data_IF_163213788117
#
_entry.id   IF_163213788117
#
_cell.length_a   1.000
_cell.length_b   1.000
_cell.length_c   1.000
_cell.angle_alpha   90.00
_cell.angle_beta   90.00
_cell.angle_gamma   90.00
#
_symmetry.space_group_name_H-M   'P 1'
#
loop_
_entity.id
_entity.type
_entity.pdbx_description
1 polymer ?
#
# COMPACT_ATOMS: atom_id res chain seq x y z
N UNK A 1 -67.48 -50.81 -8.05
CA UNK A 1 -67.90 -50.18 -7.14
C UNK A 1 -66.75 -49.16 -6.43
N UNK A 2 -65.36 -49.58 -6.51
CA UNK A 2 -64.31 -49.23 -6.23
C UNK A 2 -63.97 -47.49 -7.24
N UNK A 3 -64.23 -47.42 -8.06
CA UNK A 3 -63.59 -46.12 -9.09
C UNK A 3 -64.72 -44.60 -8.41
N UNK A 4 -65.86 -45.44 -8.14
CA UNK A 4 -67.11 -44.07 -7.77
C UNK A 4 -66.18 -43.62 -6.72
N UNK A 5 -65.71 -44.13 -5.55
CA UNK A 5 -65.75 -43.75 -4.01
C UNK A 5 -64.24 -43.08 -4.31
N UNK A 6 -63.20 -43.58 -5.11
CA UNK A 6 -62.21 -42.98 -5.17
C UNK A 6 -62.29 -41.36 -6.08
N UNK A 7 -63.01 -41.38 -7.14
CA UNK A 7 -63.64 -40.00 -7.39
C UNK A 7 -64.09 -39.09 -6.79
N UNK A 8 -65.04 -39.29 -6.18
CA UNK A 8 -65.68 -38.53 -4.85
C UNK A 8 -64.65 -37.81 -3.50
N UNK A 9 -63.38 -38.96 -3.77
CA UNK A 9 -62.66 -38.81 -2.22
C UNK A 9 -61.66 -37.18 -2.99
N UNK A 10 -61.08 -37.57 -4.17
CA UNK A 10 -60.35 -36.57 -4.81
C UNK A 10 -61.05 -35.10 -5.27
N UNK A 11 -62.34 -35.29 -5.78
CA UNK A 11 -63.24 -33.82 -5.44
C UNK A 11 -63.42 -33.36 -4.49
N UNK A 12 -63.62 -34.01 -3.14
CA UNK A 12 -63.83 -33.11 -1.75
C UNK A 12 -62.05 -32.58 -1.37
N UNK A 13 -61.29 -33.41 -1.50
CA UNK A 13 -59.76 -32.95 -1.42
C UNK A 13 -59.40 -31.26 -2.12
N UNK A 14 -59.69 -31.94 -3.82
CA UNK A 14 -59.73 -30.48 -4.30
C UNK A 14 -60.34 -29.34 -3.97
N UNK A 15 -61.89 -29.83 -3.73
CA UNK A 15 -62.64 -28.63 -3.25
C UNK A 15 -62.20 -28.23 -1.45
N UNK A 16 -61.50 -28.70 -1.00
CA UNK A 16 -60.82 -28.34 0.12
C UNK A 16 -59.51 -27.41 -0.35
N UNK A 17 -58.69 -28.21 -1.17
CA UNK A 17 -57.12 -27.47 -1.31
C UNK A 17 -57.57 -26.01 -2.34
N UNK A 18 -58.61 -25.80 -2.78
CA UNK A 18 -59.17 -24.32 -3.35
C UNK A 18 -59.85 -23.50 -2.65
N UNK A 19 -60.24 -23.81 -1.58
CA UNK A 19 -60.38 -22.90 -0.52
C UNK A 19 -59.50 -22.36 0.38
N UNK A 20 -58.26 -23.25 0.44
CA UNK A 20 -57.10 -22.64 1.66
C UNK A 20 -56.20 -22.38 0.56
N UNK A 21 -55.63 -22.60 -0.41
CA UNK A 21 -55.15 -21.71 -1.50
C UNK A 21 -55.07 -20.13 -1.93
N UNK A 22 -56.49 -19.48 -1.83
CA UNK A 22 -56.76 -17.96 -1.61
C UNK A 22 -56.46 -17.77 -0.16
N UNK A 23 -56.78 -18.93 0.98
CA UNK A 23 -56.79 -17.98 2.15
C UNK A 23 -55.59 -17.88 2.43
N UNK A 24 -54.70 -18.94 2.50
CA UNK A 24 -53.21 -18.85 2.56
C UNK A 24 -52.90 -17.42 1.76
N UNK A 25 -53.03 -17.55 0.82
CA UNK A 25 -52.24 -16.21 0.22
C UNK A 25 -52.62 -14.68 0.19
N UNK A 26 -53.99 -14.89 0.82
CA UNK A 26 -54.68 -13.25 1.42
C UNK A 26 -53.91 -12.87 2.91
N UNK A 27 -53.49 -14.06 3.60
CA UNK A 27 -52.69 -13.97 4.40
C UNK A 27 -51.71 -13.32 4.31
N UNK A 28 -50.91 -14.00 3.85
CA UNK A 28 -49.03 -13.33 3.45
C UNK A 28 -49.17 -12.27 2.92
N UNK A 29 -50.04 -11.95 1.67
CA UNK A 29 -50.26 -10.70 1.63
C UNK A 29 -50.15 -9.33 2.66
N UNK A 30 -51.09 -9.79 3.66
CA UNK A 30 -52.08 -9.11 4.80
C UNK A 30 -50.62 -8.93 5.35
N UNK A 31 -50.10 -10.10 5.76
CA UNK A 31 -48.86 -9.99 7.05
C UNK A 31 -48.04 -9.05 6.18
N UNK A 32 -47.62 -9.57 4.35
CA UNK A 32 -46.73 -8.29 4.30
C UNK A 32 -46.76 -6.49 4.07
N UNK A 33 -48.30 -5.83 3.45
CA UNK A 33 -48.67 -4.89 4.14
C UNK A 33 -48.60 -4.33 5.26
N UNK A 34 -48.97 -5.55 6.55
CA UNK A 34 -48.68 -4.76 7.84
C UNK A 34 -46.86 -4.91 8.28
N UNK A 35 -46.03 -5.41 7.75
CA UNK A 35 -44.54 -5.22 7.34
C UNK A 35 -44.34 -4.13 7.11
N UNK A 36 -44.79 -3.97 6.25
CA UNK A 36 -44.33 -2.79 5.28
C UNK A 36 -44.92 -1.32 5.90
N UNK A 37 -45.59 -1.63 6.59
CA UNK A 37 -46.98 -0.07 7.01
C UNK A 37 -45.41 0.20 8.75
N UNK A 38 -44.77 -0.96 9.38
CA UNK A 38 -44.38 -0.99 10.06
C UNK A 38 -43.16 -0.72 10.11
N UNK A 39 -42.70 -1.26 8.90
CA UNK A 39 -41.42 -0.87 8.67
C UNK A 39 -41.35 0.72 8.16
N UNK A 40 -42.30 1.19 7.44
CA UNK A 40 -42.54 2.48 6.95
C UNK A 40 -42.39 3.70 8.26
N UNK A 41 -43.11 3.52 9.56
CA UNK A 41 -43.13 3.77 10.90
C UNK A 41 -42.13 4.18 11.34
N UNK A 42 -41.33 2.84 11.25
CA UNK A 42 -40.22 2.89 12.50
C UNK A 42 -39.03 3.58 11.42
N UNK A 43 -39.12 3.26 10.41
CA UNK A 43 -38.15 4.36 9.29
C UNK A 43 -38.08 6.02 9.40
N UNK A 44 -39.68 6.40 9.38
CA UNK A 44 -40.11 7.85 9.31
C UNK A 44 -39.12 7.88 10.94
N UNK A 45 -39.77 7.24 12.14
CA UNK A 45 -39.90 7.43 13.16
C UNK A 45 -37.97 7.86 14.31
N UNK A 46 -37.27 6.36 13.01
CA UNK A 46 -35.78 5.86 13.70
C UNK A 46 -34.87 6.74 12.80
N UNK A 47 -35.33 6.59 11.29
CA UNK A 47 -34.29 6.68 10.00
C UNK A 47 -33.06 8.17 10.18
N UNK A 48 -33.87 9.25 10.59
CA UNK A 48 -33.54 10.58 10.87
C UNK A 48 -32.26 10.59 11.56
N UNK A 49 -33.20 10.24 13.18
CA UNK A 49 -31.84 10.22 14.11
C UNK A 49 -30.68 9.14 14.45
N UNK A 50 -31.25 7.95 13.82
CA UNK A 50 -30.50 6.36 13.33
C UNK A 50 -29.47 7.21 12.07
N UNK A 51 -29.69 7.84 11.71
CA UNK A 51 -28.67 8.66 10.56
C UNK A 51 -27.67 9.73 10.90
N UNK A 52 -28.22 10.52 11.74
CA UNK A 52 -27.36 11.20 12.64
C UNK A 52 -26.91 10.82 13.76
N UNK A 53 -26.66 9.47 14.53
CA UNK A 53 -26.09 9.13 15.21
C UNK A 53 -25.35 8.70 14.33
N UNK A 54 -25.52 7.51 13.48
CA UNK A 54 -23.84 6.85 12.42
C UNK A 54 -23.02 7.91 12.00
N UNK A 55 -23.49 9.27 11.59
CA UNK A 55 -22.62 10.65 10.88
C UNK A 55 -21.71 10.96 12.38
N UNK A 56 -22.48 11.20 13.59
CA UNK A 56 -21.51 11.45 14.73
C UNK A 56 -20.93 10.30 15.46
N UNK A 57 -21.37 8.75 15.45
CA UNK A 57 -20.18 8.01 15.03
C UNK A 57 -19.03 7.65 14.29
N UNK A 58 -19.38 7.73 12.90
CA UNK A 58 -18.45 8.10 12.12
C UNK A 58 -17.59 9.30 12.45
N UNK A 59 -17.57 10.60 12.48
CA UNK A 59 -17.19 11.70 12.92
C UNK A 59 -16.24 11.45 14.16
N UNK A 60 -16.85 10.83 15.26
CA UNK A 60 -15.94 10.30 16.57
C UNK A 60 -15.12 9.38 16.09
N UNK A 61 -15.21 8.21 15.56
CA UNK A 61 -14.40 7.32 15.17
C UNK A 61 -13.28 7.53 14.14
N UNK A 62 -13.80 8.91 13.24
CA UNK A 62 -12.30 9.59 12.74
C UNK A 62 -11.16 10.36 13.75
N UNK A 63 -11.12 10.40 14.94
CA UNK A 63 -11.08 10.65 16.10
C UNK A 63 -9.87 10.07 16.40
N UNK A 64 -10.64 8.81 16.91
CA UNK A 64 -10.03 7.38 17.25
C UNK A 64 -9.32 6.92 16.70
N UNK A 65 -8.97 6.70 15.02
CA UNK A 65 -7.98 6.03 14.23
C UNK A 65 -6.96 7.07 14.99
N UNK A 66 -5.57 6.12 15.22
CA UNK A 66 -4.26 6.40 15.59
C UNK A 66 -3.97 7.57 14.55
N UNK A 67 -3.10 8.93 14.76
CA UNK A 67 -2.48 9.41 13.96
C UNK A 67 -1.04 8.68 13.08
N UNK A 68 -1.51 8.61 12.02
CA UNK A 68 -0.55 8.61 10.84
C UNK A 68 0.85 9.05 11.13
N UNK A 69 1.76 8.35 11.57
CA UNK A 69 3.31 8.63 12.15
C UNK A 69 3.75 9.87 10.92
N UNK A 70 3.18 10.51 9.97
CA UNK A 70 3.79 11.19 9.26
C UNK A 70 3.08 12.77 9.32
N UNK A 71 1.96 12.74 10.46
CA UNK A 71 0.90 13.67 10.46
C UNK A 71 1.80 14.21 12.43
N UNK A 72 2.15 12.83 12.78
CA UNK A 72 2.46 13.06 14.35
C UNK A 72 4.03 13.60 14.00
N UNK A 73 4.88 13.74 12.72
CA UNK A 73 6.67 14.14 12.91
C UNK A 73 5.60 15.75 12.77
N UNK A 74 4.53 16.04 11.28
CA UNK A 74 4.68 17.30 10.92
C UNK A 74 4.19 17.67 12.18
N UNK A 75 3.62 17.73 12.69
CA UNK A 75 2.79 17.98 14.36
C UNK A 75 4.58 18.85 15.51
N UNK A 76 5.12 17.49 15.49
CA UNK A 76 6.32 17.58 16.11
C UNK A 76 7.16 18.63 15.93
N UNK A 77 7.22 18.65 14.48
CA UNK A 77 7.98 20.01 13.57
C UNK A 77 7.17 21.10 14.26
N UNK A 78 5.98 21.66 13.85
CA UNK A 78 5.30 22.82 14.95
C UNK A 78 5.87 23.19 16.28
N UNK A 79 6.52 22.47 17.11
CA UNK A 79 6.58 22.52 18.45
C UNK A 79 8.24 22.73 18.86
N UNK A 80 8.80 21.60 17.51
CA UNK A 80 10.51 21.47 17.95
C UNK A 80 10.95 21.18 16.47
N UNK A 81 11.34 22.30 15.68
CA UNK A 81 11.33 22.32 14.25
C UNK A 81 12.73 21.54 13.71
N UNK A 82 13.67 21.25 14.78
CA UNK A 82 14.89 20.60 14.80
C UNK A 82 14.62 19.39 15.17
N UNK A 83 13.35 19.02 15.23
CA UNK A 83 13.56 17.90 15.72
C UNK A 83 14.29 16.15 14.84
N UNK A 84 14.81 15.84 15.18
CA UNK A 84 15.81 14.99 14.23
C UNK A 84 14.66 13.39 13.70
N UNK A 85 14.09 12.79 15.43
CA UNK A 85 13.26 11.78 14.51
C UNK A 85 12.23 11.99 13.79
N UNK A 86 11.52 13.07 13.54
CA UNK A 86 10.60 13.95 13.14
C UNK A 86 10.81 14.29 11.55
N UNK A 87 12.37 14.69 11.66
CA UNK A 87 12.48 14.73 9.89
C UNK A 87 12.62 13.68 9.69
N UNK A 88 13.17 12.44 10.11
CA UNK A 88 13.23 11.24 9.61
C UNK A 88 12.46 10.48 9.11
N UNK A 89 11.17 10.59 9.80
CA UNK A 89 10.20 10.42 9.09
C UNK A 89 9.54 10.96 8.33
N UNK A 90 9.97 12.05 7.93
CA UNK A 90 9.14 12.85 6.96
C UNK A 90 10.20 12.37 5.65
N UNK A 91 11.10 12.55 6.04
CA UNK A 91 12.16 12.24 4.93
C UNK A 91 11.70 10.30 4.17
N UNK A 92 11.38 9.40 4.89
CA UNK A 92 10.95 7.94 4.53
C UNK A 92 9.72 8.38 3.99
N UNK A 93 8.89 9.17 4.78
CA UNK A 93 7.48 9.33 3.79
C UNK A 93 7.59 10.48 2.66
N UNK A 94 8.79 10.80 2.46
CA UNK A 94 8.73 11.39 1.11
C UNK A 94 9.15 10.37 0.38
N UNK A 95 10.23 9.64 0.58
CA UNK A 95 10.78 8.68 -0.35
C UNK A 95 9.77 7.49 -0.92
N UNK A 96 9.20 7.11 0.02
CA UNK A 96 8.06 6.25 0.01
C UNK A 96 7.02 7.00 -1.14
N UNK A 97 6.77 8.38 -1.43
CA UNK A 97 6.01 8.57 -2.34
C UNK A 97 6.67 9.49 -3.53
N UNK A 98 7.75 8.50 -3.47
CA UNK A 98 8.38 9.50 -4.95
C UNK A 98 8.94 11.06 -4.40
N UNK A 99 8.59 11.46 -3.74
CA UNK A 99 9.15 12.74 -3.08
C UNK A 99 10.64 13.21 -2.96
N UNK A 100 11.14 13.08 -3.80
CA UNK A 100 12.73 13.41 -3.91
C UNK A 100 13.87 14.71 -3.39
N UNK A 101 13.13 15.38 -3.62
CA UNK A 101 13.48 16.72 -3.13
C UNK A 101 12.75 17.01 -1.65
N UNK A 102 11.93 16.70 -1.22
CA UNK A 102 11.41 17.09 -0.02
C UNK A 102 11.92 16.37 0.92
N UNK A 103 12.01 14.76 0.16
CA UNK A 103 13.05 13.71 1.18
C UNK A 103 14.78 14.17 1.61
N UNK A 104 15.26 15.17 0.65
CA UNK A 104 15.91 15.39 0.11
C UNK A 104 16.79 16.62 1.16
N UNK A 105 15.95 17.40 1.52
CA UNK A 105 15.38 18.65 2.57
C UNK A 105 15.24 18.17 3.49
N UNK A 106 14.63 17.06 3.83
CA UNK A 106 14.56 16.59 5.32
C UNK A 106 15.87 15.89 5.57
N UNK A 107 16.51 15.25 4.67
CA UNK A 107 17.56 14.50 5.25
C UNK A 107 18.88 15.59 5.55
N UNK A 108 19.13 16.49 4.59
CA UNK A 108 20.03 17.50 5.21
C UNK A 108 19.42 18.49 6.44
N UNK A 109 18.50 18.68 6.81
CA UNK A 109 17.74 19.32 7.92
C UNK A 109 18.13 18.09 8.69
N UNK A 110 17.99 16.77 9.04
CA UNK A 110 18.35 15.54 9.89
C UNK A 110 19.90 15.88 10.15
N UNK A 111 20.82 16.03 9.42
CA UNK A 111 22.08 16.02 9.26
C UNK A 111 22.52 17.10 9.81
N UNK A 112 22.08 18.62 9.59
CA UNK A 112 22.74 19.49 10.33
C UNK A 112 22.66 19.90 11.57
N UNK A 113 21.49 18.64 12.16
CA UNK A 113 20.96 19.15 13.24
C UNK A 113 22.44 17.51 13.90
N UNK A 114 22.48 16.60 13.75
CA UNK A 114 23.64 15.73 14.05
C UNK A 114 24.88 16.72 14.06
N UNK A 115 25.81 17.35 13.23
CA UNK A 115 26.73 18.25 13.10
C UNK A 115 26.91 19.46 14.16
N UNK A 116 25.62 19.73 14.86
CA UNK A 116 25.20 20.66 15.74
C UNK A 116 25.57 20.09 16.96
N UNK A 117 25.50 18.60 17.27
CA UNK A 117 25.04 17.87 18.23
C UNK A 117 26.53 17.13 18.40
N UNK A 118 27.05 16.54 17.66
CA UNK A 118 28.95 15.74 17.73
C UNK A 118 29.41 17.17 17.49
N UNK A 119 30.34 17.55 18.84
CA UNK A 119 31.60 18.45 18.98
C UNK A 119 32.55 17.87 17.30
N UNK A 120 33.23 19.25 16.27
CA UNK A 120 34.26 18.80 15.64
C UNK A 120 35.40 17.41 16.27
N UNK A 121 34.82 16.47 15.89
CA UNK A 121 36.09 15.15 15.88
C UNK A 121 35.72 14.74 14.28
N UNK A 122 36.66 15.01 13.44
CA UNK A 122 37.06 15.06 12.33
C UNK A 122 37.09 13.14 11.65
N UNK A 123 36.71 12.60 12.02
CA UNK A 123 36.44 11.12 12.15
C UNK A 123 35.58 10.41 12.12
N UNK A 124 34.80 9.95 13.37
CA UNK A 124 33.38 9.36 13.61
C UNK A 124 32.26 10.25 14.00
N UNK A 125 30.90 9.87 13.56
CA UNK A 125 30.03 8.47 13.35
C UNK A 125 28.97 9.16 12.54
N UNK A 126 29.01 8.87 11.12
CA UNK A 126 27.57 9.03 10.75
C UNK A 126 26.12 8.34 11.39
N UNK A 127 25.13 8.90 11.12
CA UNK A 127 24.07 8.20 11.92
C UNK A 127 23.57 7.08 10.58
N UNK A 128 23.90 5.76 11.31
CA UNK A 128 23.68 4.38 10.60
C UNK A 128 22.12 4.38 9.71
N UNK A 129 21.30 5.38 10.46
CA UNK A 129 20.00 5.29 10.12
C UNK A 129 19.70 6.49 8.44
N UNK A 130 20.88 7.69 9.26
CA UNK A 130 20.44 8.76 7.95
C UNK A 130 21.30 7.99 6.99
N UNK A 131 22.61 7.07 6.66
CA UNK A 131 22.87 6.76 5.73
C UNK A 131 22.47 5.61 5.10
N UNK A 132 21.83 4.94 5.82
CA UNK A 132 20.71 3.98 5.03
C UNK A 132 19.80 5.20 4.11
N UNK A 133 19.21 6.19 4.58
CA UNK A 133 17.87 6.81 4.20
C UNK A 133 18.81 7.74 3.20
N UNK A 134 19.75 8.28 2.84
CA UNK A 134 20.97 8.82 1.99
C UNK A 134 21.22 7.92 1.11
N UNK A 135 21.18 6.64 1.31
CA UNK A 135 21.82 5.96 0.06
C UNK A 135 20.43 5.00 -0.48
N UNK A 136 19.50 5.06 0.07
CA UNK A 136 17.88 4.69 -0.38
C UNK A 136 17.73 5.99 -1.18
N UNK A 137 17.61 7.33 -1.09
CA UNK A 137 17.32 8.23 -2.16
C UNK A 137 18.26 8.43 -2.92
N UNK A 138 19.62 7.70 -2.92
CA UNK A 138 20.62 7.85 -4.08
C UNK A 138 20.05 6.79 -5.38
N UNK A 139 19.61 5.56 -4.56
CA UNK A 139 19.47 4.30 -5.38
C UNK A 139 17.72 4.32 -5.81
N UNK A 140 16.90 5.03 -5.32
CA UNK A 140 14.96 5.70 -5.61
C UNK A 140 15.23 6.74 -6.17
N UNK A 141 16.05 7.96 -6.67
CA UNK A 141 16.07 8.94 -7.38
C UNK A 141 16.04 8.74 -8.93
N UNK A 142 15.64 8.74 -9.95
CA UNK A 142 16.25 8.59 -11.09
C UNK A 142 17.44 9.42 -11.86
N UNK A 143 17.35 10.83 -11.26
CA UNK A 143 18.54 11.78 -11.55
C UNK A 143 19.55 11.07 -10.95
N UNK A 144 19.99 11.17 -9.57
CA UNK A 144 20.79 9.93 -8.80
C UNK A 144 21.35 8.87 -8.93
N UNK A 145 20.68 7.85 -9.63
CA UNK A 145 20.31 6.90 -10.32
C UNK A 145 21.28 7.16 -11.72
N UNK A 146 20.80 8.05 -12.81
CA UNK A 146 21.81 8.56 -14.11
C UNK A 146 23.09 8.71 -13.81
N UNK A 147 23.23 10.09 -12.54
CA UNK A 147 24.57 10.02 -11.75
C UNK A 147 25.61 8.90 -11.95
N UNK A 148 24.90 7.89 -10.74
CA UNK A 148 25.81 7.08 -10.52
C UNK A 148 25.93 5.89 -11.45
N UNK A 149 25.30 5.99 -12.79
CA UNK A 149 25.35 4.73 -13.98
C UNK A 149 26.85 5.54 -14.46
N UNK A 150 26.92 6.94 -14.68
CA UNK A 150 27.95 7.36 -15.57
C UNK A 150 29.00 7.43 -14.48
N UNK A 151 28.89 7.63 -12.64
CA UNK A 151 30.19 6.98 -11.86
C UNK A 151 30.89 5.95 -12.29
N UNK A 152 29.90 5.14 -11.99
CA UNK A 152 30.19 3.30 -12.53
C UNK A 152 30.63 3.42 -14.25
N UNK A 153 30.54 3.63 -15.06
CA UNK A 153 30.50 3.39 -16.39
C UNK A 153 31.77 4.20 -16.68
N UNK A 154 32.55 4.99 -15.62
CA UNK A 154 34.11 5.73 -15.65
C UNK A 154 34.89 4.63 -14.99
N UNK A 155 33.87 3.26 -13.93
CA UNK A 155 34.75 3.09 -12.97
C UNK A 155 35.15 1.53 -14.14
N UNK A 156 34.59 1.04 -15.13
CA UNK A 156 34.40 -0.17 -15.78
C UNK A 156 35.14 0.10 -17.26
N UNK A 157 35.29 1.74 -17.83
CA UNK A 157 36.33 2.13 -18.37
C UNK A 157 37.96 1.94 -17.67
N UNK A 158 38.46 1.88 -16.46
CA UNK A 158 39.55 2.29 -15.95
C UNK A 158 39.75 0.87 -15.21
N UNK A 159 38.60 0.18 -14.98
CA UNK A 159 38.86 -1.61 -14.41
C UNK A 159 37.70 -2.43 -14.95
N UNK A 160 38.13 -3.08 -16.17
CA UNK A 160 37.32 -3.76 -17.39
C UNK A 160 36.82 -5.00 -16.22
N UNK A 161 37.65 -5.80 -15.23
CA UNK A 161 37.84 -6.77 -15.00
C UNK A 161 37.00 -6.53 -13.45
N UNK A 162 36.71 -5.54 -13.15
CA UNK A 162 36.05 -5.03 -12.06
C UNK A 162 34.00 -5.20 -12.14
N UNK A 163 34.14 -6.69 -11.52
CA UNK A 163 32.39 -7.58 -11.63
C UNK A 163 31.81 -6.96 -11.13
N UNK A 164 32.24 -6.32 -9.56
CA UNK A 164 30.83 -5.62 -9.10
C UNK A 164 30.27 -4.27 -9.91
N UNK A 165 31.21 -3.32 -10.11
CA UNK A 165 30.76 -2.18 -10.93
C UNK A 165 29.75 -2.92 -12.05
N UNK A 166 30.23 -3.79 -12.73
CA UNK A 166 29.02 -4.51 -13.95
C UNK A 166 27.92 -5.09 -13.01
N UNK A 167 27.58 -5.15 -12.41
CA UNK A 167 26.54 -5.56 -11.50
C UNK A 167 25.59 -4.60 -10.89
N UNK A 168 26.36 -3.62 -10.43
CA UNK A 168 25.85 -1.79 -9.94
C UNK A 168 25.20 -1.64 -10.73
N UNK A 169 25.84 -1.46 -12.29
CA UNK A 169 25.23 -0.79 -13.63
C UNK A 169 24.27 -1.91 -13.68
N UNK A 170 24.34 -3.06 -13.51
CA UNK A 170 23.22 -4.33 -14.14
C UNK A 170 21.96 -3.83 -13.11
N UNK A 171 21.99 -3.29 -11.96
CA UNK A 171 20.76 -2.75 -10.70
C UNK A 171 20.45 -1.45 -10.90
N UNK A 172 21.46 -0.46 -11.44
CA UNK A 172 20.89 0.76 -12.14
C UNK A 172 20.10 1.07 -12.94
N UNK A 173 20.36 -0.04 -14.18
CA UNK A 173 19.70 0.20 -14.92
C UNK A 173 18.19 -0.68 -14.67
N UNK A 174 18.00 -1.53 -14.23
CA UNK A 174 16.95 -2.23 -13.59
C UNK A 174 15.92 -1.48 -12.62
N UNK A 175 16.52 -0.75 -12.01
CA UNK A 175 15.51 0.49 -11.11
C UNK A 175 15.27 1.66 -12.34
N UNK A 176 15.91 2.18 -13.53
CA UNK A 176 14.59 2.71 -14.33
C UNK A 176 14.58 2.21 -15.00
N UNK A 177 13.99 0.66 -15.20
CA UNK A 177 12.98 -0.33 -15.96
C UNK A 177 14.04 -0.61 -17.23
N UNK A 178 15.22 -0.42 -17.55
CA UNK A 178 16.24 -0.51 -18.85
C UNK A 178 16.67 -1.94 -18.70
N UNK A 179 15.53 -3.19 -18.84
CA UNK A 179 15.81 -4.37 -18.42
C UNK A 179 16.91 -4.94 -19.59
N UNK A 180 16.95 -4.87 -20.69
CA UNK A 180 17.96 -4.94 -21.91
C UNK A 180 19.39 -4.49 -21.64
N UNK A 181 19.76 -3.13 -21.62
CA UNK A 181 20.53 -2.88 -20.94
C UNK A 181 21.31 -3.26 -19.68
N UNK A 182 19.88 -3.41 -18.53
CA UNK A 182 20.51 -4.67 -17.22
C UNK A 182 20.73 -5.95 -17.47
N UNK A 183 20.32 -6.56 -18.85
CA UNK A 183 20.69 -7.92 -18.83
C UNK A 183 22.35 -8.01 -19.36
N UNK A 184 22.44 -6.33 -20.33
CA UNK A 184 23.91 -6.79 -21.00
C UNK A 184 24.79 -6.57 -20.06
N UNK A 185 24.67 -5.55 -19.19
CA UNK A 185 25.89 -5.87 -17.51
C UNK A 185 25.91 -6.74 -16.82
N UNK A 186 24.35 -7.49 -16.92
CA UNK A 186 24.75 -8.47 -16.14
C UNK A 186 25.21 -10.16 -16.45
N UNK A 187 25.14 -9.78 -17.83
CA UNK A 187 25.90 -11.24 -18.54
C UNK A 187 27.41 -10.89 -18.50
N UNK A 188 28.20 -9.50 -18.62
CA UNK A 188 29.25 -9.21 -18.30
C UNK A 188 29.97 -9.36 -16.96
N UNK A 189 28.72 -9.27 -15.36
CA UNK A 189 29.16 -9.49 -14.72
C UNK A 189 29.47 -11.12 -14.59
N UNK A 190 28.82 -11.60 -14.90
CA UNK A 190 29.12 -13.55 -14.95
C UNK A 190 29.29 -14.13 -15.98
N UNK A 191 30.05 -13.20 -16.98
CA UNK A 191 31.31 -13.71 -17.80
C UNK A 191 32.62 -13.51 -16.76
N UNK A 192 32.18 -12.50 -15.84
CA UNK A 192 33.72 -12.55 -15.39
C UNK A 192 33.72 -13.32 -13.86
N UNK A 193 32.22 -13.68 -13.43
CA UNK A 193 32.29 -14.81 -12.35
C UNK A 193 31.05 -15.25 -12.74
N UNK A 194 30.90 -16.43 -13.13
CA UNK A 194 29.64 -17.36 -13.62
C UNK A 194 29.14 -18.05 -12.30
N UNK A 195 29.69 -18.01 -10.79
CA UNK A 195 29.13 -18.10 -9.64
C UNK A 195 28.77 -17.03 -8.75
N UNK A 196 28.70 -15.75 -9.81
CA UNK A 196 28.38 -14.66 -8.82
C UNK A 196 26.95 -14.31 -8.33
N UNK A 197 26.65 -15.14 -6.76
CA UNK A 197 25.52 -14.56 -6.53
C UNK A 197 24.37 -13.43 -6.50
N UNK A 198 24.55 -12.86 -6.57
CA UNK A 198 24.33 -11.45 -6.18
C UNK A 198 23.77 -11.36 -7.60
N UNK A 199 24.54 -11.68 -8.90
CA UNK A 199 23.77 -11.10 -10.12
C UNK A 199 22.64 -11.95 -10.41
N UNK A 200 23.11 -13.80 -10.04
CA UNK A 200 22.31 -14.54 -10.35
C UNK A 200 20.43 -14.12 -9.51
N UNK A 201 21.25 -13.67 -8.15
CA UNK A 201 20.08 -13.34 -7.84
C UNK A 201 18.91 -11.76 -9.01
N UNK A 202 19.63 -10.84 -9.23
CA UNK A 202 19.04 -9.96 -9.61
C UNK A 202 18.31 -10.65 -10.83
N UNK A 203 18.85 -11.50 -11.89
CA UNK A 203 18.80 -12.04 -13.13
C UNK A 203 17.32 -12.85 -13.22
N UNK A 204 17.05 -13.50 -11.65
CA UNK A 204 15.37 -13.61 -11.90
C UNK A 204 13.95 -12.80 -11.56
N UNK A 205 14.73 -11.61 -11.17
CA UNK A 205 13.90 -10.41 -11.85
C UNK A 205 13.41 -10.01 -12.92
N UNK A 206 14.82 -10.18 -13.63
CA UNK A 206 14.76 -9.71 -14.96
C UNK A 206 13.46 -10.50 -15.96
N UNK A 207 13.06 -10.22 -17.05
CA UNK A 207 12.14 -10.82 -17.77
C UNK A 207 12.78 -11.61 -18.81
N UNK A 208 12.28 -12.94 -19.00
CA UNK A 208 12.96 -13.97 -20.32
C UNK A 208 12.67 -13.26 -21.33
N UNK A 209 13.05 -13.09 -22.42
CA UNK A 209 12.21 -12.70 -23.42
C UNK A 209 12.48 -13.88 -24.13
#
# INVERSE_FOLDING_TARGET
MAKVKKANQLERVNRVTEKVKPWVGNRIVEARKLGEHRAARAARRWGAPAGVVLVIFLLIGSFLIPKNPFQQAKENLLSNPNDFQAQIILAEAFLANNQFEEAEKALLLAESQIYQSTSQVLGEQTNPQLDELWQKKHYSDPNDIKRLIVAWGKLIEEKPDYRDAYLQLAYLHYKLYENEEAKEYLEKALELDPNFKPAKELEKFLPNN
#
